data_IF_514939549467
#
_entry.id   IF_514939549467
#
_cell.length_a   1.000
_cell.length_b   1.000
_cell.length_c   1.000
_cell.angle_alpha   90.00
_cell.angle_beta   90.00
_cell.angle_gamma   90.00
#
_symmetry.space_group_name_H-M   'P 1'
#
loop_
_entity.id
_entity.type
_entity.pdbx_description
1 polymer ?
#
# COMPACT_ATOMS: atom_id res chain seq x y z
N UNK A 1 -20.58 34.75 -38.16
CA UNK A 1 -18.61 33.65 -37.52
C UNK A 1 -18.86 33.80 -36.11
N UNK A 2 -18.79 32.03 -36.15
CA UNK A 2 -18.78 31.48 -34.66
C UNK A 2 -17.74 30.00 -34.94
N UNK A 3 -16.27 30.57 -34.37
CA UNK A 3 -15.47 29.72 -34.27
C UNK A 3 -14.21 29.88 -33.13
N UNK A 4 -14.99 30.31 -32.17
CA UNK A 4 -14.37 30.44 -30.82
C UNK A 4 -14.31 29.78 -29.88
N UNK A 5 -15.40 28.40 -29.92
CA UNK A 5 -15.66 27.30 -28.62
C UNK A 5 -15.40 26.57 -28.99
N UNK A 6 -14.75 26.10 -29.48
CA UNK A 6 -14.41 24.48 -29.94
C UNK A 6 -12.63 24.01 -28.90
N UNK A 7 -12.20 25.17 -28.76
CA UNK A 7 -10.52 25.15 -28.11
C UNK A 7 -10.71 24.51 -26.51
N UNK A 8 -11.86 25.64 -25.74
CA UNK A 8 -12.07 24.95 -24.29
C UNK A 8 -12.03 23.02 -24.08
N UNK A 9 -12.75 22.85 -25.10
CA UNK A 9 -13.64 21.40 -24.51
C UNK A 9 -12.44 20.29 -24.87
N UNK A 10 -11.51 20.64 -25.69
CA UNK A 10 -10.76 19.87 -25.99
C UNK A 10 -9.40 19.38 -24.42
N UNK A 11 -9.41 20.45 -24.03
CA UNK A 11 -8.37 20.37 -23.12
C UNK A 11 -8.36 19.96 -22.16
N UNK A 12 -10.14 19.86 -21.13
CA UNK A 12 -10.52 19.62 -19.98
C UNK A 12 -10.63 17.98 -20.39
N UNK A 13 -10.73 16.96 -21.45
CA UNK A 13 -11.59 16.18 -21.67
C UNK A 13 -10.00 15.41 -21.99
N UNK A 14 -8.58 15.91 -22.40
CA UNK A 14 -7.59 15.86 -21.97
C UNK A 14 -7.32 15.21 -20.48
N UNK A 15 -7.13 16.34 -19.84
CA UNK A 15 -6.77 16.08 -18.17
C UNK A 15 -7.63 14.53 -17.74
N UNK A 16 -9.01 15.02 -17.64
CA UNK A 16 -9.88 13.92 -17.43
C UNK A 16 -9.20 12.38 -17.72
N UNK A 17 -8.91 12.29 -18.59
CA UNK A 17 -8.29 10.91 -19.04
C UNK A 17 -7.23 10.87 -18.46
N UNK A 18 -6.03 12.06 -18.42
CA UNK A 18 -4.71 11.73 -17.89
C UNK A 18 -4.75 11.36 -16.28
N UNK A 19 -6.18 11.97 -15.68
CA UNK A 19 -5.91 11.45 -14.44
C UNK A 19 -6.41 10.13 -14.30
N UNK A 20 -7.61 9.93 -14.98
CA UNK A 20 -8.04 8.61 -15.04
C UNK A 20 -7.01 7.05 -15.29
N UNK A 21 -5.49 7.39 -16.00
CA UNK A 21 -4.80 6.52 -16.99
C UNK A 21 -3.93 6.70 -14.99
N UNK A 22 -3.80 7.44 -14.57
CA UNK A 22 -2.95 7.83 -13.25
C UNK A 22 -3.93 6.84 -12.10
N UNK A 23 -4.75 7.09 -11.97
CA UNK A 23 -5.71 6.18 -10.71
C UNK A 23 -5.85 4.93 -11.11
N UNK A 24 -5.69 4.32 -12.47
CA UNK A 24 -5.84 3.09 -12.43
C UNK A 24 -4.21 2.60 -11.84
N UNK A 25 -3.36 3.08 -12.57
CA UNK A 25 -1.80 3.12 -12.62
C UNK A 25 -1.64 2.72 -10.74
N UNK A 26 -2.62 3.72 -9.95
CA UNK A 26 -1.91 3.73 -9.01
C UNK A 26 -2.74 2.29 -8.19
N UNK A 27 -4.01 1.62 -8.72
CA UNK A 27 -4.75 1.03 -8.00
C UNK A 27 -4.19 -0.44 -8.16
N UNK A 28 -3.57 -0.39 -9.57
CA UNK A 28 -2.39 -1.62 -9.63
C UNK A 28 -1.23 -1.66 -8.85
N UNK A 29 -0.75 -0.31 -8.33
CA UNK A 29 0.47 0.08 -7.46
C UNK A 29 -0.21 -0.66 -5.84
N UNK A 30 -0.93 -0.16 -6.12
CA UNK A 30 -1.85 -0.25 -4.54
C UNK A 30 -2.09 -2.54 -4.63
N UNK A 31 -2.49 -2.61 -5.48
CA UNK A 31 -2.60 -4.36 -5.55
C UNK A 31 -0.91 -4.61 -5.72
N UNK A 32 -0.31 -4.57 -6.27
CA UNK A 32 1.09 -5.40 -5.89
C UNK A 32 1.68 -5.15 -4.94
N UNK A 33 1.46 -4.43 -3.96
CA UNK A 33 2.02 -3.89 -2.33
C UNK A 33 1.42 -5.02 -1.47
N UNK A 34 -0.52 -4.81 -2.14
CA UNK A 34 -0.66 -5.62 -1.27
C UNK A 34 -0.25 -7.18 -1.44
N UNK A 35 -0.03 -8.06 -2.38
CA UNK A 35 0.16 -8.71 -2.66
C UNK A 35 1.55 -9.54 -2.45
N UNK A 36 2.52 -8.69 -2.33
CA UNK A 36 3.73 -8.10 -1.19
C UNK A 36 3.56 -8.55 -0.17
N UNK A 37 2.77 -7.35 0.66
CA UNK A 37 2.49 -8.04 1.98
C UNK A 37 1.71 -9.08 2.05
N UNK A 38 0.70 -9.81 1.39
CA UNK A 38 0.40 -11.08 1.92
C UNK A 38 1.55 -12.04 1.98
N UNK A 39 2.37 -12.29 0.84
CA UNK A 39 3.27 -13.26 1.17
C UNK A 39 4.01 -12.95 1.73
N UNK A 40 5.21 -11.45 2.11
CA UNK A 40 5.69 -11.28 2.93
C UNK A 40 4.98 -11.74 4.46
N UNK A 41 4.10 -11.94 5.23
CA UNK A 41 3.40 -12.20 6.37
C UNK A 41 3.36 -13.34 6.16
N UNK A 42 2.68 -13.97 5.28
CA UNK A 42 2.83 -15.64 5.01
C UNK A 42 3.69 -16.17 5.21
N UNK A 43 4.92 -15.64 4.89
CA UNK A 43 6.54 -16.51 5.33
C UNK A 43 6.80 -15.97 6.44
N UNK A 44 6.28 -14.89 7.50
CA UNK A 44 6.71 -14.66 8.72
C UNK A 44 6.10 -15.59 9.34
N UNK A 45 4.67 -15.92 9.02
CA UNK A 45 3.80 -16.91 9.89
C UNK A 45 2.39 -16.28 9.98
N UNK A 46 2.11 -15.40 9.53
CA UNK A 46 0.57 -15.31 9.90
C UNK A 46 -0.41 -15.36 9.80
N UNK A 47 -1.05 -15.86 10.61
CA UNK A 47 -2.06 -16.74 11.00
C UNK A 47 -3.14 -15.85 9.40
N UNK A 48 -4.22 -16.35 8.40
CA UNK A 48 -4.99 -15.92 6.84
C UNK A 48 -6.04 -14.98 7.79
N UNK A 49 -6.19 -15.37 9.01
CA UNK A 49 -7.39 -14.48 10.01
C UNK A 49 -7.27 -13.71 10.57
N UNK A 50 -5.70 -12.99 10.40
CA UNK A 50 -5.43 -12.37 11.04
C UNK A 50 -4.34 -11.41 10.04
N UNK A 51 -4.61 -10.98 8.74
CA UNK A 51 -4.06 -10.40 8.09
C UNK A 51 -4.57 -8.74 7.81
N UNK A 52 -6.19 -8.44 7.86
CA UNK A 52 -6.75 -7.23 8.21
C UNK A 52 -6.11 -6.47 9.18
N UNK A 53 -5.88 -7.29 10.59
CA UNK A 53 -5.22 -6.94 11.68
C UNK A 53 -3.81 -6.21 11.94
N UNK A 54 -3.13 -7.16 11.22
CA UNK A 54 -1.71 -6.72 10.84
C UNK A 54 -1.08 -5.90 9.69
N UNK A 55 -2.09 -5.79 8.78
CA UNK A 55 -1.92 -4.53 8.04
C UNK A 55 -2.30 -3.29 8.59
N UNK A 56 -3.37 -3.45 9.67
CA UNK A 56 -3.56 -2.31 10.14
C UNK A 56 -2.58 -1.39 11.06
N UNK A 57 -2.32 -2.65 12.06
CA UNK A 57 -1.13 -2.24 12.58
C UNK A 57 -0.16 -2.11 12.10
N UNK A 58 0.54 -2.41 10.90
CA UNK A 58 1.42 -2.10 10.52
C UNK A 58 1.62 -0.51 9.86
N UNK A 59 0.69 -0.36 9.57
CA UNK A 59 -0.22 1.04 8.94
C UNK A 59 0.53 1.95 10.50
N UNK A 60 -0.07 1.71 11.83
CA UNK A 60 -0.16 2.44 12.92
C UNK A 60 1.81 2.19 13.22
N UNK A 61 2.35 0.97 13.14
CA UNK A 61 4.07 1.17 13.18
C UNK A 61 4.03 2.03 12.48
N UNK A 62 4.14 2.41 11.30
CA UNK A 62 4.64 3.37 10.13
C UNK A 62 4.11 4.89 10.77
N UNK A 63 3.08 4.84 10.83
CA UNK A 63 2.47 6.88 11.73
C UNK A 63 3.63 7.10 12.69
N UNK A 64 3.86 6.01 13.62
CA UNK A 64 4.61 6.41 14.89
C UNK A 64 6.13 6.48 14.46
N UNK A 65 6.70 5.89 13.63
CA UNK A 65 7.95 6.44 12.99
C UNK A 65 8.34 7.67 13.00
N UNK A 66 9.99 7.91 12.85
CA UNK A 66 10.60 9.01 12.26
C UNK A 66 10.24 9.39 11.22
N UNK A 67 9.93 10.85 10.25
CA UNK A 67 9.62 10.73 9.01
C UNK A 67 10.92 10.32 8.07
N UNK A 68 12.15 10.66 9.10
CA UNK A 68 13.49 10.32 8.33
C UNK A 68 13.91 9.16 8.26
N UNK A 69 13.18 7.87 8.47
CA UNK A 69 13.31 6.47 8.39
C UNK A 69 13.51 6.12 6.82
N UNK A 70 14.30 5.54 6.23
CA UNK A 70 14.51 5.27 5.24
C UNK A 70 13.20 3.88 4.64
N UNK A 71 12.42 4.36 3.79
CA UNK A 71 11.30 3.43 3.43
C UNK A 71 11.90 2.13 2.71
N UNK A 72 12.43 1.05 2.86
CA UNK A 72 13.12 0.14 2.41
C UNK A 72 12.74 -1.89 2.89
N UNK A 73 12.94 -2.73 2.31
CA UNK A 73 13.24 -3.99 2.90
C UNK A 73 13.50 -4.06 4.27
N UNK A 74 14.00 -3.21 4.87
CA UNK A 74 14.74 -3.66 5.78
C UNK A 74 14.17 -3.37 7.29
N UNK A 75 13.75 -2.25 6.82
CA UNK A 75 12.32 -1.34 7.16
C UNK A 75 10.94 -2.28 7.49
N UNK A 76 10.75 -2.72 6.19
CA UNK A 76 9.62 -3.53 6.26
C UNK A 76 9.62 -4.61 7.05
N UNK A 77 11.11 -5.51 7.09
CA UNK A 77 10.83 -6.58 7.88
C UNK A 77 11.19 -6.66 9.39
N UNK A 78 11.52 -5.57 9.54
CA UNK A 78 11.84 -4.79 11.29
C UNK A 78 10.03 -4.74 11.52
N UNK A 79 9.58 -4.03 10.77
CA UNK A 79 8.06 -3.77 11.37
C UNK A 79 7.07 -5.27 11.44
N UNK A 80 8.02 -5.94 10.63
CA UNK A 80 6.75 -7.26 10.72
C UNK A 80 7.24 -8.07 11.86
N UNK A 81 8.42 -7.77 12.04
CA UNK A 81 9.16 -8.81 13.31
C UNK A 81 8.48 -7.77 14.81
N UNK A 82 8.04 -6.68 14.53
CA UNK A 82 7.80 -5.79 15.92
C UNK A 82 5.96 -6.66 16.02
N UNK A 83 5.76 -6.66 14.71
CA UNK A 83 4.23 -7.23 14.93
C UNK A 83 3.99 -8.29 15.47
N UNK A 84 4.96 -9.42 15.42
CA UNK A 84 5.30 -10.86 15.56
C UNK A 84 5.31 -10.75 17.01
N UNK A 85 6.61 -10.15 17.47
CA UNK A 85 6.58 -9.61 19.00
C UNK A 85 5.66 -8.75 19.92
N UNK A 86 5.02 -8.26 19.47
CA UNK A 86 4.00 -7.68 20.03
C UNK A 86 2.48 -8.43 19.89
N UNK A 87 2.33 -9.19 19.25
CA UNK A 87 1.22 -9.99 18.69
C UNK A 87 0.83 -11.13 18.42
N UNK A 88 2.27 -12.40 18.95
CA UNK A 88 2.53 -13.43 18.87
C UNK A 88 1.76 -14.25 18.86
N UNK A 89 0.07 -14.22 19.18
CA UNK A 89 -1.12 -15.30 18.92
C UNK A 89 -1.65 -15.10 17.37
N UNK A 90 -0.91 -13.63 16.91
CA UNK A 90 -1.41 -13.37 15.59
C UNK A 90 -0.82 -14.57 14.28
N UNK A 91 0.52 -15.21 15.19
CA UNK A 91 1.59 -15.75 14.22
C UNK A 91 1.41 -17.53 14.53
N UNK A 92 1.46 -18.37 13.47
CA UNK A 92 1.53 -19.72 14.00
C UNK A 92 3.09 -19.87 14.99
N UNK A 93 3.25 -20.50 16.17
CA UNK A 93 4.76 -21.36 16.37
C UNK A 93 5.10 -21.83 15.53
N UNK A 94 6.16 -21.52 14.52
CA UNK A 94 6.81 -22.08 13.66
C UNK A 94 7.29 -22.95 14.15
N UNK A 95 7.38 -24.18 14.35
CA UNK A 95 8.70 -25.55 14.68
C UNK A 95 9.10 -25.49 14.52
#
# INVERSE_FOLDING_TARGET
MQQHDKKHKKSHNTQALQNKIRDEEIQELESQILDMFEVAFHFAGLKPSSLDDALNYYMEVMESQDDDLPYNAQTIIANILLIRQDKPEWFDTLN
#
